data_IF_212107297768
#
_entry.id   IF_212107297768
#
_cell.length_a   1.000
_cell.length_b   1.000
_cell.length_c   1.000
_cell.angle_alpha   90.00
_cell.angle_beta   90.00
_cell.angle_gamma   90.00
#
_symmetry.space_group_name_H-M   'P 1'
#
loop_
_entity.id
_entity.type
_entity.pdbx_description
1 polymer ?
#
# COMPACT_ATOMS: atom_id res chain seq x y z
N UNK A 1 26.01 -6.21 0.92
CA UNK A 1 25.59 -7.24 0.68
C UNK A 1 24.17 -8.03 1.58
N UNK A 2 24.08 -7.08 3.06
CA UNK A 2 23.35 -7.35 4.12
C UNK A 2 21.38 -7.00 4.03
N UNK A 3 21.86 -5.54 2.76
CA UNK A 3 20.70 -4.93 2.83
C UNK A 3 19.81 -5.45 1.35
N UNK A 4 20.45 -6.29 0.84
CA UNK A 4 19.59 -7.50 -0.28
C UNK A 4 18.73 -8.32 0.27
N UNK A 5 19.05 -9.26 1.70
CA UNK A 5 18.44 -10.05 2.23
C UNK A 5 17.47 -9.49 3.06
N UNK A 6 17.20 -8.19 3.87
CA UNK A 6 15.99 -7.50 4.56
C UNK A 6 15.51 -7.41 3.79
N UNK A 7 15.28 -6.61 2.51
CA UNK A 7 14.31 -6.44 1.25
C UNK A 7 13.30 -7.45 1.04
N UNK A 8 14.15 -8.46 0.55
CA UNK A 8 13.57 -9.89 0.00
C UNK A 8 12.74 -10.43 1.46
N UNK A 9 13.35 -10.42 2.50
CA UNK A 9 12.79 -11.10 3.18
C UNK A 9 11.19 -10.25 4.12
N UNK A 10 11.03 -8.91 4.12
CA UNK A 10 10.14 -7.80 4.35
C UNK A 10 9.15 -8.21 3.51
N UNK A 11 9.62 -7.98 1.37
CA UNK A 11 8.50 -8.25 0.55
C UNK A 11 8.08 -9.94 1.15
N UNK A 12 8.64 -10.80 1.77
CA UNK A 12 8.54 -12.34 1.93
C UNK A 12 7.24 -12.55 3.11
N UNK A 13 7.58 -11.97 3.98
CA UNK A 13 6.53 -11.89 5.47
C UNK A 13 5.68 -10.92 5.04
N UNK A 14 5.26 -9.73 4.17
CA UNK A 14 4.46 -9.16 3.75
C UNK A 14 4.10 -9.06 2.48
N UNK A 15 3.24 -10.18 2.84
CA UNK A 15 2.09 -11.19 2.08
C UNK A 15 0.87 -10.00 2.02
N UNK A 16 1.45 -8.70 1.62
CA UNK A 16 0.23 -7.54 2.16
C UNK A 16 -1.08 -8.01 0.98
N UNK A 17 -0.88 -8.91 0.13
CA UNK A 17 -2.43 -9.63 -0.37
C UNK A 17 -3.25 -10.28 0.56
N UNK A 18 -2.55 -11.35 1.64
CA UNK A 18 -3.12 -11.91 2.60
C UNK A 18 -3.19 -11.22 3.90
N UNK A 19 -2.76 -10.48 4.36
CA UNK A 19 -2.73 -9.43 5.42
C UNK A 19 -3.96 -8.27 5.58
N UNK A 20 -4.42 -7.77 4.53
CA UNK A 20 -5.24 -6.62 3.72
C UNK A 20 -6.64 -7.81 3.56
N UNK A 21 -6.37 -9.04 2.79
CA UNK A 21 -7.48 -9.65 2.47
C UNK A 21 -7.91 -10.16 3.86
N UNK A 22 -7.50 -11.00 4.76
CA UNK A 22 -7.62 -11.44 6.42
C UNK A 22 -8.69 -9.84 6.74
N UNK A 23 -8.55 -8.89 6.45
CA UNK A 23 -9.47 -8.04 6.94
C UNK A 23 -11.11 -7.46 5.99
N UNK A 24 -10.22 -8.29 4.93
CA UNK A 24 -12.07 -8.92 4.06
C UNK A 24 -13.35 -9.46 4.87
N UNK A 25 -12.63 -9.94 6.12
CA UNK A 25 -13.54 -10.74 6.96
C UNK A 25 -14.20 -9.88 8.27
N UNK A 26 -13.21 -8.37 8.16
CA UNK A 26 -13.96 -7.81 9.26
C UNK A 26 -14.25 -6.34 9.01
N UNK A 27 -14.52 -6.11 7.66
CA UNK A 27 -15.48 -4.95 6.88
C UNK A 27 -16.27 -5.28 5.83
N UNK A 28 -16.42 -6.40 5.90
CA UNK A 28 -17.43 -6.97 4.73
C UNK A 28 -16.75 -7.19 3.37
N UNK A 29 -15.60 -6.84 3.18
CA UNK A 29 -15.07 -6.84 1.57
C UNK A 29 -15.15 -5.49 1.25
N UNK A 30 -15.58 -4.63 1.91
CA UNK A 30 -15.28 -3.05 1.58
C UNK A 30 -14.48 -2.64 1.83
N UNK A 31 -13.52 -1.96 1.14
CA UNK A 31 -12.56 -0.93 1.50
C UNK A 31 -12.93 0.45 2.43
N UNK A 32 -13.01 0.72 3.97
CA UNK A 32 -13.42 2.20 4.16
C UNK A 32 -12.52 3.11 3.96
N UNK A 33 -13.15 4.31 4.10
CA UNK A 33 -11.64 5.33 3.23
C UNK A 33 -11.27 6.06 4.97
N UNK A 34 -9.69 6.48 3.86
CA UNK A 34 -9.02 7.01 4.98
C UNK A 34 -9.27 7.81 6.34
N UNK A 35 -8.53 8.30 7.05
CA UNK A 35 -8.72 9.23 7.76
C UNK A 35 -7.75 10.49 7.36
N UNK A 36 -8.54 11.52 7.40
CA UNK A 36 -7.63 13.12 6.88
C UNK A 36 -6.48 13.61 8.24
N UNK A 37 -6.45 13.39 9.81
CA UNK A 37 -5.93 12.93 10.42
C UNK A 37 -4.80 12.10 10.51
N UNK A 38 -4.89 11.18 9.88
CA UNK A 38 -4.41 9.65 9.85
C UNK A 38 -2.41 9.98 10.31
N UNK A 39 -1.78 9.23 11.11
CA UNK A 39 -0.68 9.74 11.04
C UNK A 39 0.46 9.18 10.02
N UNK A 40 -0.24 8.85 8.77
CA UNK A 40 0.51 7.88 8.05
C UNK A 40 0.53 8.83 6.75
N UNK A 41 -0.30 10.32 7.03
CA UNK A 41 -0.58 11.44 5.55
C UNK A 41 0.84 12.14 5.53
N UNK A 42 1.24 12.40 6.88
CA UNK A 42 2.58 13.06 6.47
C UNK A 42 4.17 12.49 6.21
N UNK A 43 4.44 10.79 6.64
CA UNK A 43 5.13 10.25 5.66
C UNK A 43 4.47 9.76 4.73
N UNK A 44 3.22 9.56 3.80
CA UNK A 44 2.67 9.35 2.52
C UNK A 44 3.32 10.66 1.64
N UNK A 45 3.18 11.81 2.41
CA UNK A 45 3.47 13.20 1.81
C UNK A 45 5.22 13.47 1.48
N UNK A 46 5.55 13.15 2.57
CA UNK A 46 7.49 13.12 1.76
C UNK A 46 7.89 11.41 1.41
N UNK A 47 6.68 10.30 0.96
CA UNK A 47 7.38 9.56 -0.02
C UNK A 47 7.09 9.96 -0.77
N UNK A 48 5.79 10.16 -1.12
CA UNK A 48 5.82 11.04 -2.54
C UNK A 48 6.35 12.32 -2.92
N UNK A 49 7.15 13.48 -2.15
CA UNK A 49 8.11 14.08 -2.33
C UNK A 49 9.49 13.19 -2.92
N UNK A 50 9.94 12.60 -1.84
CA UNK A 50 11.34 11.67 -2.07
C UNK A 50 11.00 11.04 -3.41
N UNK A 51 10.04 10.42 -3.77
CA UNK A 51 10.05 9.01 -5.07
C UNK A 51 10.06 10.37 -6.08
N UNK A 52 8.75 10.91 -6.25
CA UNK A 52 9.20 11.91 -7.75
C UNK A 52 10.60 12.66 -8.06
N UNK A 53 11.19 13.27 -7.02
CA UNK A 53 12.93 13.45 -6.90
C UNK A 53 13.33 12.50 -7.11
N UNK A 54 13.19 11.23 -7.12
CA UNK A 54 14.29 10.42 -7.32
C UNK A 54 13.87 9.82 -8.53
N UNK A 55 12.62 9.59 -8.77
CA UNK A 55 12.23 8.99 -10.52
C UNK A 55 12.79 10.11 -11.54
N UNK A 56 12.61 11.53 -11.06
CA UNK A 56 13.04 12.38 -11.91
C UNK A 56 14.93 12.69 -11.88
N UNK A 57 15.26 12.05 -11.10
CA UNK A 57 16.67 12.00 -10.96
C UNK A 57 17.55 10.83 -11.73
N UNK A 58 16.56 9.44 -11.93
CA UNK A 58 16.63 8.63 -12.74
C UNK A 58 17.64 7.65 -11.68
N UNK A 59 17.13 7.99 -10.15
CA UNK A 59 17.58 7.02 -9.28
C UNK A 59 16.35 6.20 -8.59
N UNK A 60 15.93 5.12 -9.37
CA UNK A 60 14.86 4.23 -9.40
C UNK A 60 15.05 3.48 -7.78
N UNK A 61 16.75 2.72 -7.09
CA UNK A 61 16.43 2.67 -6.31
C UNK A 61 16.43 3.59 -4.93
N UNK A 62 16.40 4.61 -4.62
CA UNK A 62 16.38 5.98 -4.08
C UNK A 62 14.41 6.57 -4.14
N UNK A 63 13.94 5.87 -5.42
CA UNK A 63 12.60 6.01 -5.73
C UNK A 63 11.60 4.74 -4.97
N UNK A 64 12.11 3.42 -4.77
CA UNK A 64 11.51 2.80 -4.50
C UNK A 64 11.55 2.41 -2.83
N UNK A 65 13.13 2.78 -2.43
CA UNK A 65 13.06 2.98 -0.35
C UNK A 65 12.22 4.00 -0.26
N UNK A 66 11.69 5.24 -0.87
CA UNK A 66 10.42 5.85 -0.74
C UNK A 66 9.75 5.12 -0.06
N UNK A 67 9.15 4.56 -1.37
CA UNK A 67 8.28 4.02 -0.91
C UNK A 67 8.01 2.85 -0.27
N UNK A 68 9.28 2.19 0.23
CA UNK A 68 9.35 0.94 1.47
C UNK A 68 9.25 1.67 2.82
N UNK A 69 9.39 3.24 2.60
CA UNK A 69 9.60 3.74 3.86
C UNK A 69 8.17 3.97 4.08
N UNK A 70 7.40 4.36 3.65
CA UNK A 70 6.08 4.33 3.56
C UNK A 70 5.43 2.42 3.97
N UNK A 71 5.77 1.96 2.99
CA UNK A 71 4.97 0.15 3.74
C UNK A 71 5.58 0.15 4.99
N UNK A 72 6.76 0.26 5.56
CA UNK A 72 7.16 0.11 7.04
C UNK A 72 6.44 1.13 7.90
N UNK A 73 6.20 2.07 7.56
CA UNK A 73 5.36 2.88 8.49
C UNK A 73 3.74 2.40 8.35
N UNK A 74 3.04 1.70 7.41
CA UNK A 74 1.94 1.20 7.52
C UNK A 74 2.49 -0.29 8.23
N UNK A 75 3.15 -0.58 7.84
CA UNK A 75 3.13 -2.25 8.75
C UNK A 75 3.24 -1.58 10.34
N UNK A 76 3.91 -1.03 11.46
CA UNK A 76 3.87 -0.51 12.34
C UNK A 76 2.79 0.27 13.12
N UNK A 77 2.02 1.06 11.79
CA UNK A 77 0.55 1.61 12.13
C UNK A 77 -0.15 0.13 12.62
N UNK A 78 -0.54 -0.58 11.67
CA UNK A 78 -0.61 -1.85 11.62
C UNK A 78 -0.61 -3.04 12.57
N UNK A 79 0.62 -3.21 13.38
CA UNK A 79 0.88 -3.33 14.55
C UNK A 79 0.02 -2.88 15.81
N UNK A 80 0.60 -1.72 15.76
CA UNK A 80 0.38 -1.09 17.05
C UNK A 80 -1.29 -1.09 17.12
N UNK A 81 -1.89 -1.06 15.96
CA UNK A 81 -3.65 -1.13 16.60
C UNK A 81 -4.12 -2.20 16.64
N UNK A 82 -3.64 -3.39 15.86
CA UNK A 82 -4.03 -4.94 15.75
C UNK A 82 -5.41 -4.97 15.91
N UNK A 83 -5.51 -4.47 14.21
CA UNK A 83 -7.20 -4.29 13.97
C UNK A 83 -7.74 -5.76 14.00
N UNK A 84 -6.60 -7.17 13.38
CA UNK A 84 -7.14 -8.16 13.65
C UNK A 84 -7.64 -8.89 15.03
N UNK A 85 -6.76 -8.48 16.17
CA UNK A 85 -7.27 -8.62 17.51
C UNK A 85 -8.79 -8.21 17.86
N UNK A 86 -9.35 -6.98 17.46
CA UNK A 86 -10.62 -6.18 17.53
C UNK A 86 -11.84 -6.92 16.37
N UNK A 87 -12.92 -6.68 17.47
CA UNK A 87 -14.10 -6.74 16.76
C UNK A 87 -14.21 -5.52 15.52
N UNK A 88 -15.36 -5.86 14.47
CA UNK A 88 -15.70 -4.83 13.44
C UNK A 88 -16.08 -4.06 14.25
N UNK A 89 -15.67 -2.29 13.45
CA UNK A 89 -16.12 -1.18 13.93
C UNK A 89 -15.54 0.13 13.50
N UNK A 90 -15.58 0.97 13.88
CA UNK A 90 -14.93 2.35 13.26
C UNK A 90 -13.66 2.53 13.79
N UNK A 91 -13.12 1.97 15.09
CA UNK A 91 -11.90 1.83 14.72
C UNK A 91 -11.03 1.11 13.96
N UNK A 92 -11.68 -0.23 13.29
CA UNK A 92 -10.90 -1.11 12.56
C UNK A 92 -10.88 -0.69 11.04
N UNK A 93 -12.33 0.29 10.88
CA UNK A 93 -11.99 0.66 9.31
C UNK A 93 -11.41 1.68 9.36
N UNK A 94 -11.36 2.34 10.83
CA UNK A 94 -10.11 3.67 10.28
C UNK A 94 -8.64 2.85 9.91
N UNK A 95 -8.23 1.93 10.76
CA UNK A 95 -6.93 1.98 10.25
C UNK A 95 -7.06 1.23 9.14
N UNK A 96 -8.07 0.69 8.50
CA UNK A 96 -7.93 -0.16 7.42
C UNK A 96 -8.09 0.35 6.46
N UNK A 97 -8.69 2.01 6.46
CA UNK A 97 -8.80 3.03 5.27
C UNK A 97 -7.74 3.86 5.50
N UNK A 98 -7.06 3.50 6.11
CA UNK A 98 -5.52 4.45 6.52
C UNK A 98 -4.80 3.42 6.18
N UNK A 99 -4.38 2.07 5.71
CA UNK A 99 -3.55 1.17 5.49
C UNK A 99 -3.52 0.38 3.72
N UNK A 100 -5.09 1.11 3.14
CA UNK A 100 -5.57 1.08 1.73
C UNK A 100 -5.46 2.14 0.81
N UNK A 101 -5.52 3.70 1.80
CA UNK A 101 -4.55 4.55 1.28
C UNK A 101 -2.91 4.26 0.98
N UNK A 102 -2.23 4.18 1.89
CA UNK A 102 -1.28 4.13 2.32
C UNK A 102 -0.66 2.89 0.91
N UNK A 103 -1.54 1.88 0.78
CA UNK A 103 -1.13 0.92 -0.07
C UNK A 103 -1.19 1.52 -1.92
N UNK A 104 -2.73 2.39 -1.38
CA UNK A 104 -3.11 3.40 -3.15
C UNK A 104 -1.59 3.94 -3.09
N UNK A 105 -1.06 4.95 -2.34
CA UNK A 105 -0.07 5.75 -2.75
C UNK A 105 1.31 4.88 -3.11
N UNK A 106 1.33 3.85 -2.28
CA UNK A 106 3.03 3.13 -2.63
C UNK A 106 3.13 2.09 -4.11
N UNK A 107 1.48 1.79 -5.02
CA UNK A 107 1.47 1.13 -6.00
C UNK A 107 1.96 2.03 -6.89
N UNK A 108 1.21 3.48 -6.94
CA UNK A 108 1.57 4.23 -7.93
C UNK A 108 3.02 4.83 -7.91
N UNK A 109 3.97 5.20 -6.61
CA UNK A 109 5.08 5.30 -6.30
C UNK A 109 6.45 4.00 -7.12
N UNK A 110 5.76 2.89 -6.95
CA UNK A 110 6.71 1.98 -7.60
C UNK A 110 6.05 1.31 -9.02
N UNK A 111 4.84 1.70 -9.55
CA UNK A 111 4.02 1.62 -11.07
C UNK A 111 5.78 1.28 -12.41
N UNK A 112 6.62 2.75 -11.98
CA UNK A 112 7.77 2.58 -13.08
C UNK A 112 8.12 1.14 -13.16
N UNK A 113 8.98 0.78 -11.59
CA UNK A 113 9.35 -0.24 -11.58
C UNK A 113 8.86 -1.61 -12.10
N UNK A 114 7.35 -1.98 -11.45
CA UNK A 114 6.50 -3.13 -11.44
C UNK A 114 5.51 -3.13 -12.08
N UNK A 115 4.87 -2.37 -13.17
CA UNK A 115 3.89 -1.98 -13.48
C UNK A 115 2.62 -3.43 -13.55
N UNK A 116 2.74 -4.17 -13.99
CA UNK A 116 1.84 -5.67 -14.33
C UNK A 116 1.40 -6.05 -12.61
N UNK A 117 2.38 -6.04 -11.77
CA UNK A 117 2.20 -5.86 -9.77
C UNK A 117 0.90 -4.85 -9.88
N UNK A 118 1.66 -3.50 -9.66
CA UNK A 118 1.24 -2.47 -9.93
C UNK A 118 -0.30 -1.84 -9.98
N UNK A 119 -0.89 -2.32 -11.34
CA UNK A 119 -2.12 -2.40 -11.86
C UNK A 119 -3.09 -3.85 -11.08
N UNK A 120 -2.59 -4.88 -10.95
CA UNK A 120 -2.53 -6.01 -9.96
C UNK A 120 -3.57 -5.54 -8.73
N UNK A 121 -2.62 -5.25 -8.10
CA UNK A 121 -3.09 -4.30 -6.57
C UNK A 121 -4.03 -3.43 -6.67
N UNK A 122 -3.96 -2.37 -7.88
CA UNK A 122 -4.95 -1.36 -8.05
C UNK A 122 -6.14 -1.62 -8.33
N UNK A 123 -6.07 -2.93 -9.08
CA UNK A 123 -8.00 -3.76 -9.58
C UNK A 123 -8.43 -4.18 -8.14
N UNK A 124 -7.41 -4.85 -7.36
CA UNK A 124 -7.44 -5.80 -5.99
C UNK A 124 -8.53 -4.91 -4.97
N UNK A 125 -7.72 -3.48 -4.89
CA UNK A 125 -8.47 -2.65 -3.96
C UNK A 125 -9.71 -2.03 -4.50
N UNK A 126 -9.66 -2.14 -5.53
CA UNK A 126 -11.48 -1.53 -6.39
C UNK A 126 -11.12 -1.02 -6.94
N UNK A 127 -9.95 0.18 -6.80
CA UNK A 127 -9.45 1.53 -8.36
C UNK A 127 -10.09 1.15 -9.32
N UNK A 128 -11.10 2.14 -9.55
CA UNK A 128 -11.05 2.08 -11.40
C UNK A 128 -10.13 2.78 -12.39
N UNK A 129 -9.95 2.20 -13.70
CA UNK A 129 -9.22 2.43 -15.14
C UNK A 129 -7.42 2.26 -14.26
N UNK A 130 -6.88 2.38 -15.11
CA UNK A 130 -5.33 1.99 -15.30
C UNK A 130 -4.49 2.32 -14.56
N UNK A 131 -3.53 2.03 -13.91
CA UNK A 131 -2.42 2.73 -12.93
C UNK A 131 -1.83 3.79 -13.43
N UNK A 132 -1.33 3.70 -14.53
CA UNK A 132 -0.65 4.07 -15.74
C UNK A 132 -1.04 5.61 -16.11
N UNK A 133 -2.54 5.82 -16.36
CA UNK A 133 -3.14 7.18 -16.74
C UNK A 133 -2.92 7.83 -15.40
N UNK A 134 -2.39 7.47 -14.50
CA UNK A 134 -2.29 8.56 -12.69
C UNK A 134 -1.03 9.24 -13.38
N UNK A 135 -0.60 10.56 -12.33
CA UNK A 135 0.08 11.27 -12.39
C UNK A 135 0.71 11.57 -10.83
N UNK A 136 2.06 11.21 -10.75
CA UNK A 136 2.73 12.02 -9.31
C UNK A 136 3.60 12.73 -9.94
N UNK A 137 3.48 13.60 -8.68
CA UNK A 137 2.13 13.42 -7.39
C UNK A 137 1.29 14.10 -7.24
N UNK A 138 0.90 14.50 -8.26
CA UNK A 138 -0.63 15.03 -8.09
C UNK A 138 -1.82 13.84 -7.95
N UNK A 139 -1.98 12.65 -8.23
CA UNK A 139 -2.96 11.34 -8.21
C UNK A 139 -2.04 11.06 -7.03
N UNK A 140 -1.16 11.10 -6.21
CA UNK A 140 -0.68 10.82 -4.82
C UNK A 140 -0.42 10.88 -3.47
N UNK A 141 -1.45 12.26 -3.63
CA UNK A 141 -2.02 12.97 -2.31
C UNK A 141 -3.06 12.28 -1.61
N UNK A 142 -2.55 12.38 -0.20
CA UNK A 142 -3.03 11.59 0.71
C UNK A 142 -5.09 12.18 0.40
N UNK A 143 -5.46 11.11 0.86
CA UNK A 143 -6.82 11.52 0.78
C UNK A 143 -7.76 11.28 -0.71
N UNK A 144 -6.79 10.09 -1.55
CA UNK A 144 -7.23 9.94 -2.67
C UNK A 144 -8.32 8.45 -3.18
N UNK A 145 -8.46 7.50 -1.44
CA UNK A 145 -8.91 6.47 -1.99
C UNK A 145 -10.43 6.65 -1.26
N UNK A 146 -11.18 6.48 -2.25
CA UNK A 146 -12.70 6.96 -1.99
C UNK A 146 -13.36 6.41 -1.03
N UNK A 147 -13.00 5.10 -0.48
CA UNK A 147 -13.61 4.51 0.69
C UNK A 147 -15.12 3.57 -0.48
N UNK A 148 -15.85 2.77 0.19
CA UNK A 148 -17.12 1.97 -0.10
C UNK A 148 -16.99 1.29 -1.28
N UNK A 149 -15.24 0.96 -1.87
CA UNK A 149 -15.06 0.03 -2.97
C UNK A 149 -14.53 -1.71 -2.49
N UNK A 150 -14.92 -2.28 -3.27
CA UNK A 150 -15.03 -4.17 -2.88
C UNK A 150 -13.49 -4.43 -3.05
N UNK A 151 -12.76 -4.82 -2.61
CA UNK A 151 -11.36 -5.27 -1.95
C UNK A 151 -11.61 -7.01 -2.48
N UNK A 152 -11.14 -7.17 -3.32
CA UNK A 152 -10.51 -8.68 -3.79
C UNK A 152 -9.34 -9.36 -3.44
N UNK A 153 -9.43 -11.05 -2.51
CA UNK A 153 -8.15 -11.72 -2.49
C UNK A 153 -8.31 -12.10 -4.06
N UNK A 154 -6.88 -12.15 -4.26
CA UNK A 154 -6.59 -12.73 -4.90
C UNK A 154 -5.21 -13.97 -4.64
N UNK A 155 -4.70 -14.52 -5.63
CA UNK A 155 -3.56 -15.22 -5.29
C UNK A 155 -1.99 -14.48 -4.83
N UNK A 156 -1.34 -15.35 -4.70
CA UNK A 156 0.44 -14.19 -4.10
C UNK A 156 0.95 -13.52 -5.19
N UNK A 157 1.02 -12.34 -4.70
CA UNK A 157 1.54 -11.48 -6.16
C UNK A 157 2.94 -12.19 -6.25
N UNK A 158 3.82 -12.48 -5.23
CA UNK A 158 5.09 -13.18 -5.32
C UNK A 158 4.89 -14.57 -5.09
N UNK A 159 4.33 -15.61 -5.40
CA UNK A 159 4.24 -17.17 -5.35
C UNK A 159 6.32 -17.43 -5.43
N UNK A 160 6.32 -18.45 -4.02
CA UNK A 160 7.57 -18.75 -3.80
C UNK A 160 7.64 -20.01 -5.09
N UNK A 161 8.49 -19.96 -5.71
CA UNK A 161 9.51 -20.64 -6.40
C UNK A 161 9.16 -21.86 -6.06
N UNK A 162 8.66 -23.18 -6.22
CA UNK A 162 8.88 -24.44 -5.66
C UNK A 162 9.96 -25.34 -6.15
N UNK A 163 11.40 -25.13 -5.47
CA UNK A 163 12.22 -25.98 -6.07
C UNK A 163 12.12 -27.30 -6.21
#
# INVERSE_FOLDING_TARGET
>A
FFFKQKTAYEIKECDWSSDVCSSDLKCGGVGPAPRDDSPLAAIAADAVRDADAAWRAVQPSKALEAAWNLIRATNAHLEQNEPWKKSAGADVDSVMGDALEALRIVVLLANPALPSTTQEIWRRIGLPGRIEDRRVPDDAAWGGYPGGLTVEKGEPLFPRKKS
#
